data_IF_331243396704
#
_entry.id   IF_331243396704
#
_cell.length_a   1.000
_cell.length_b   1.000
_cell.length_c   1.000
_cell.angle_alpha   90.00
_cell.angle_beta   90.00
_cell.angle_gamma   90.00
#
_symmetry.space_group_name_H-M   'P 1'
#
loop_
_entity.id
_entity.type
_entity.pdbx_description
1 polymer ?
#
# COMPACT_ATOMS: atom_id res chain seq x y z
N UNK A 1 73.56 59.09 -50.71
CA UNK A 1 72.01 59.27 -49.94
C UNK A 1 71.58 58.19 -49.80
N UNK A 2 71.98 57.27 -48.97
CA UNK A 2 71.44 56.35 -48.82
C UNK A 2 69.47 56.00 -47.42
N UNK A 3 68.98 55.57 -48.25
CA UNK A 3 67.10 55.59 -48.38
C UNK A 3 67.54 54.51 -46.97
N UNK A 4 67.06 54.89 -45.74
CA UNK A 4 67.04 54.47 -44.34
C UNK A 4 65.73 53.70 -44.48
N UNK A 5 65.76 52.19 -44.61
CA UNK A 5 64.34 51.32 -44.65
C UNK A 5 64.40 50.99 -43.23
N UNK A 6 63.03 51.36 -42.74
CA UNK A 6 62.77 51.18 -40.97
C UNK A 6 62.91 49.38 -41.28
N UNK A 7 62.88 49.11 -39.68
CA UNK A 7 62.70 47.07 -39.35
C UNK A 7 61.22 47.25 -39.33
N UNK A 8 60.62 46.51 -39.79
CA UNK A 8 59.42 45.55 -39.38
C UNK A 8 59.29 45.12 -37.54
N UNK A 9 58.38 44.88 -37.07
CA UNK A 9 58.45 44.70 -35.79
C UNK A 9 58.30 43.11 -35.69
N UNK A 10 58.96 42.64 -35.45
CA UNK A 10 58.62 41.31 -35.06
C UNK A 10 57.66 40.51 -34.65
N UNK A 11 57.04 39.83 -35.40
CA UNK A 11 55.70 38.82 -35.28
C UNK A 11 56.07 38.07 -33.42
N UNK A 12 55.15 38.48 -32.70
CA UNK A 12 55.64 37.43 -31.69
C UNK A 12 54.84 36.00 -31.80
N UNK A 13 55.09 34.85 -31.05
CA UNK A 13 54.35 33.68 -31.33
C UNK A 13 53.79 33.23 -30.90
N UNK A 14 52.58 33.18 -31.91
CA UNK A 14 51.05 33.22 -31.61
C UNK A 14 50.94 31.46 -31.46
N UNK A 15 51.23 30.59 -30.61
CA UNK A 15 51.18 29.32 -30.23
C UNK A 15 51.11 29.24 -28.96
N UNK A 16 49.62 28.95 -28.59
CA UNK A 16 49.20 28.80 -27.34
C UNK A 16 47.93 28.39 -26.94
N UNK A 17 46.87 28.85 -27.96
CA UNK A 17 45.44 28.82 -27.69
C UNK A 17 44.54 27.66 -27.68
N UNK A 18 44.86 26.87 -28.65
CA UNK A 18 44.41 25.62 -28.99
C UNK A 18 44.91 24.44 -28.32
N UNK A 19 45.50 23.98 -27.31
CA UNK A 19 46.23 23.02 -26.55
C UNK A 19 45.39 23.32 -25.12
N UNK A 20 45.08 24.60 -24.54
CA UNK A 20 44.02 24.31 -23.63
C UNK A 20 42.78 24.02 -23.59
N UNK A 21 42.47 24.15 -24.91
CA UNK A 21 40.72 23.90 -25.19
C UNK A 21 40.62 23.01 -25.45
N UNK A 22 41.49 22.44 -25.84
CA UNK A 22 41.39 20.39 -26.24
C UNK A 22 42.06 20.13 -24.97
N UNK A 23 42.45 20.18 -23.95
CA UNK A 23 42.66 19.87 -22.45
C UNK A 23 41.78 20.11 -21.90
N UNK A 24 40.74 21.43 -21.82
CA UNK A 24 39.87 21.34 -21.05
C UNK A 24 38.45 20.50 -21.29
N UNK A 25 38.41 20.07 -22.79
CA UNK A 25 37.67 19.23 -23.13
C UNK A 25 37.51 17.71 -23.55
N UNK A 26 39.20 17.21 -22.58
CA UNK A 26 39.37 15.94 -22.65
C UNK A 26 39.03 15.56 -21.01
N UNK A 27 39.92 16.49 -20.41
CA UNK A 27 39.38 16.52 -19.02
C UNK A 27 38.08 16.67 -18.74
N UNK A 28 36.91 17.35 -19.34
CA UNK A 28 35.58 17.67 -19.03
C UNK A 28 34.62 16.19 -19.64
N UNK A 29 34.98 15.73 -20.56
CA UNK A 29 34.52 14.03 -21.03
C UNK A 29 35.00 13.50 -20.06
N UNK A 30 36.38 12.88 -19.41
CA UNK A 30 37.06 12.32 -18.13
C UNK A 30 35.81 12.20 -17.11
N UNK A 31 36.02 13.42 -16.92
CA UNK A 31 34.71 13.86 -15.42
C UNK A 31 33.43 13.37 -15.78
N UNK A 32 32.49 13.82 -16.97
CA UNK A 32 31.62 12.92 -17.04
C UNK A 32 31.54 11.71 -17.27
N UNK A 33 32.71 10.48 -17.50
CA UNK A 33 32.54 9.54 -18.02
C UNK A 33 33.00 9.02 -16.20
N UNK A 34 33.67 9.44 -15.49
CA UNK A 34 33.74 9.24 -14.06
C UNK A 34 32.72 9.45 -13.14
N UNK A 35 31.58 10.38 -13.61
CA UNK A 35 30.86 10.69 -12.88
C UNK A 35 29.62 9.47 -13.37
N UNK A 36 29.45 9.37 -14.66
CA UNK A 36 28.58 8.29 -15.42
C UNK A 36 28.79 6.83 -14.46
N UNK A 37 30.56 6.34 -14.31
CA UNK A 37 30.74 5.15 -13.87
C UNK A 37 30.43 5.07 -12.36
N UNK A 38 30.68 6.25 -11.52
CA UNK A 38 30.47 6.36 -10.14
C UNK A 38 28.70 6.12 -9.98
N UNK A 39 27.99 6.58 -10.87
CA UNK A 39 26.71 6.16 -10.79
C UNK A 39 26.13 5.01 -11.06
N UNK A 40 26.75 4.11 -11.59
CA UNK A 40 26.75 2.85 -12.36
C UNK A 40 26.93 1.82 -11.38
N UNK A 41 28.08 2.09 -10.58
CA UNK A 41 28.65 1.63 -9.20
C UNK A 41 27.71 1.65 -8.44
N UNK A 42 27.60 2.64 -7.89
CA UNK A 42 25.97 2.81 -7.23
C UNK A 42 25.04 2.07 -7.00
N UNK A 43 24.39 2.24 -8.34
CA UNK A 43 23.30 1.50 -8.92
C UNK A 43 23.89 0.22 -8.27
N UNK A 44 24.23 -0.31 -9.01
CA UNK A 44 24.78 -2.01 -8.83
C UNK A 44 25.14 -2.75 -7.43
N UNK A 45 25.64 -1.31 -6.27
CA UNK A 45 25.14 -1.65 -4.96
C UNK A 45 24.07 -1.83 -4.71
N UNK A 46 23.44 -0.68 -5.15
CA UNK A 46 22.12 -0.78 -4.50
C UNK A 46 21.24 -1.71 -4.83
N UNK A 47 21.60 -1.98 -6.27
CA UNK A 47 20.61 -2.84 -7.04
C UNK A 47 21.17 -4.87 -6.15
N UNK A 48 22.27 -4.87 -5.39
CA UNK A 48 22.38 -6.01 -5.17
C UNK A 48 22.08 -6.39 -4.01
N UNK A 49 21.31 -5.79 -3.18
CA UNK A 49 20.71 -5.74 -2.05
C UNK A 49 19.12 -6.02 -2.48
N UNK A 50 18.20 -6.41 -3.57
CA UNK A 50 17.37 -7.01 -4.03
C UNK A 50 17.38 -7.76 -4.63
N UNK A 51 18.66 -8.69 -5.09
CA UNK A 51 18.73 -9.60 -6.33
C UNK A 51 18.55 -10.97 -5.58
N UNK A 52 19.05 -11.12 -4.39
CA UNK A 52 18.63 -12.19 -3.18
C UNK A 52 17.30 -11.84 -2.78
N UNK A 53 16.12 -13.11 -2.62
CA UNK A 53 14.91 -12.64 -1.99
C UNK A 53 14.82 -12.62 -0.39
N UNK A 54 15.88 -11.67 -0.43
CA UNK A 54 16.39 -11.29 1.34
C UNK A 54 15.99 -9.89 1.46
N UNK A 55 14.16 -10.46 2.18
CA UNK A 55 13.62 -8.97 3.04
C UNK A 55 14.54 -7.85 3.70
N UNK A 56 15.73 -8.16 4.88
CA UNK A 56 16.18 -7.70 5.42
C UNK A 56 17.35 -6.58 4.51
N UNK A 57 18.41 -7.75 3.88
CA UNK A 57 18.28 -6.79 2.54
C UNK A 57 18.41 -6.05 2.04
N UNK A 58 16.60 -5.93 1.67
CA UNK A 58 16.03 -4.86 0.74
C UNK A 58 16.10 -4.04 1.27
N UNK A 59 15.54 -4.14 2.65
CA UNK A 59 15.36 -2.90 3.59
C UNK A 59 16.63 -1.83 4.06
N UNK A 60 18.05 -2.98 4.10
CA UNK A 60 18.67 -1.84 3.91
C UNK A 60 19.49 -1.00 2.73
N UNK A 61 18.77 -1.65 1.47
CA UNK A 61 18.50 -0.93 0.37
C UNK A 61 18.26 0.70 0.01
N UNK A 62 16.94 0.10 0.95
CA UNK A 62 16.37 1.11 1.21
C UNK A 62 16.14 1.92 1.77
N UNK A 63 17.24 1.90 2.98
CA UNK A 63 17.66 2.85 4.15
C UNK A 63 18.48 3.88 3.32
N UNK A 64 19.73 2.99 2.76
CA UNK A 64 20.63 3.49 2.49
C UNK A 64 20.56 4.94 1.33
N UNK A 65 19.50 4.23 0.04
CA UNK A 65 18.94 5.08 -0.66
C UNK A 65 18.12 6.43 -0.15
N UNK A 66 17.55 5.98 1.02
CA UNK A 66 16.34 7.38 1.27
C UNK A 66 16.30 8.05 2.69
N UNK A 67 18.02 7.77 2.87
CA UNK A 67 18.94 8.31 4.18
C UNK A 67 17.84 8.03 4.97
N UNK A 68 16.50 7.48 5.74
CA UNK A 68 15.64 6.73 6.65
C UNK A 68 16.90 6.40 8.16
N UNK A 69 16.67 7.46 8.50
CA UNK A 69 17.32 7.25 9.77
C UNK A 69 15.94 6.72 10.97
N UNK A 70 16.39 5.42 11.06
CA UNK A 70 15.43 4.73 12.03
C UNK A 70 16.21 5.65 13.40
N UNK A 71 14.90 6.40 14.17
CA UNK A 71 15.16 6.91 15.39
C UNK A 71 14.30 5.77 16.24
N UNK A 72 15.00 4.69 15.81
CA UNK A 72 14.67 3.56 17.29
C UNK A 72 15.56 3.67 18.48
N UNK A 73 15.25 4.32 19.45
CA UNK A 73 16.66 4.24 20.13
C UNK A 73 17.16 2.89 20.11
N UNK A 74 18.92 2.76 20.28
CA UNK A 74 19.23 1.33 21.27
C UNK A 74 18.34 0.56 21.82
N UNK A 75 17.63 -0.71 21.69
CA UNK A 75 17.33 -0.97 22.61
C UNK A 75 18.08 -2.52 22.45
N UNK A 76 18.98 -2.46 23.48
CA UNK A 76 19.28 -4.23 23.57
C UNK A 76 18.91 -5.40 23.75
N UNK A 77 18.82 -5.96 22.33
CA UNK A 77 18.19 -7.58 22.89
C UNK A 77 18.07 -7.85 24.07
N UNK A 78 16.56 -7.75 23.97
CA UNK A 78 15.92 -8.76 25.10
C UNK A 78 14.57 -9.74 24.40
N UNK A 79 14.76 -10.59 24.54
CA UNK A 79 13.90 -11.23 23.55
C UNK A 79 12.62 -11.68 24.35
N UNK A 80 12.93 -11.47 25.90
CA UNK A 80 11.88 -11.05 26.56
C UNK A 80 10.98 -9.71 26.32
N UNK A 81 11.32 -8.67 25.89
CA UNK A 81 10.44 -7.65 25.16
C UNK A 81 9.47 -7.50 24.12
N UNK A 82 10.35 -8.60 23.14
CA UNK A 82 9.56 -9.45 21.95
C UNK A 82 8.76 -10.52 22.15
N UNK A 83 9.07 -11.12 23.51
CA UNK A 83 7.87 -12.55 24.16
C UNK A 83 7.01 -11.19 24.81
N UNK A 84 6.95 -10.46 25.35
CA UNK A 84 6.20 -9.15 26.32
C UNK A 84 5.37 -8.90 25.45
N UNK A 85 5.42 -8.25 24.17
CA UNK A 85 5.36 -7.52 23.17
C UNK A 85 4.14 -8.53 22.24
N UNK A 86 4.63 -10.01 22.08
CA UNK A 86 4.05 -11.10 21.26
C UNK A 86 2.71 -11.20 22.48
N UNK A 87 2.67 -11.51 23.86
CA UNK A 87 2.16 -11.82 24.53
C UNK A 87 1.10 -10.59 24.82
N UNK A 88 1.41 -9.67 24.86
CA UNK A 88 0.61 -8.27 24.91
C UNK A 88 -0.44 -8.11 23.43
N UNK A 89 -0.07 -8.59 22.71
CA UNK A 89 -0.71 -8.70 20.78
C UNK A 89 -1.75 -9.63 20.95
N UNK A 90 -1.08 -11.17 21.79
CA UNK A 90 -1.95 -12.13 21.80
C UNK A 90 -3.25 -12.50 22.95
N UNK A 91 -3.17 -11.58 24.35
CA UNK A 91 -3.67 -11.61 24.88
C UNK A 91 -5.23 -11.10 24.74
N UNK A 92 -5.51 -10.82 23.76
CA UNK A 92 -6.85 -10.48 23.27
C UNK A 92 -7.54 -11.16 22.72
N UNK A 93 -7.01 -12.45 22.03
CA UNK A 93 -7.66 -13.45 21.47
C UNK A 93 -7.84 -14.77 23.00
N UNK A 94 -7.20 -14.96 24.03
CA UNK A 94 -7.21 -15.90 25.15
C UNK A 94 -8.45 -15.29 25.99
N UNK A 95 -9.14 -14.32 25.31
CA UNK A 95 -10.20 -14.06 26.00
C UNK A 95 -12.19 -15.26 25.35
N UNK A 96 -11.61 -15.52 24.00
CA UNK A 96 -12.15 -16.28 23.55
C UNK A 96 -12.65 -17.73 23.65
N UNK A 97 -11.56 -18.45 24.50
CA UNK A 97 -11.53 -19.55 25.31
C UNK A 97 -12.69 -19.91 26.35
N UNK A 98 -12.65 -19.08 27.77
CA UNK A 98 -13.01 -19.17 28.50
C UNK A 98 -14.75 -19.25 28.79
N UNK A 99 -15.25 -18.67 27.36
CA UNK A 99 -16.87 -17.94 27.34
C UNK A 99 -17.44 -19.71 27.38
N UNK A 100 -16.55 -20.62 26.49
CA UNK A 100 -17.27 -21.68 25.82
C UNK A 100 -17.50 -22.80 26.73
N UNK A 101 -17.60 -22.41 27.87
CA UNK A 101 -18.04 -23.61 29.29
C UNK A 101 -18.76 -23.10 29.72
N UNK A 102 -20.37 -22.00 30.01
CA UNK A 102 -21.16 -22.22 30.99
C UNK A 102 -22.68 -21.32 30.37
N UNK A 103 -22.82 -22.55 29.89
CA UNK A 103 -24.63 -21.85 29.65
C UNK A 103 -25.51 -22.86 30.83
N UNK A 104 -26.27 -21.93 31.41
CA UNK A 104 -27.77 -23.25 32.07
C UNK A 104 -28.63 -22.61 31.17
N UNK A 105 -29.45 -23.38 30.75
CA UNK A 105 -30.45 -23.04 30.31
C UNK A 105 -31.54 -23.16 31.18
N UNK A 106 -32.17 -21.46 31.10
CA UNK A 106 -33.50 -21.41 31.75
C UNK A 106 -34.14 -20.60 30.84
N UNK A 107 -35.51 -20.95 30.49
CA UNK A 107 -36.76 -20.62 30.26
C UNK A 107 -37.04 -19.13 30.99
N UNK A 108 -37.52 -18.54 30.06
CA UNK A 108 -38.55 -17.57 30.64
C UNK A 108 -40.12 -17.57 29.96
N UNK A 109 -41.29 -16.93 30.60
CA UNK A 109 -42.15 -17.33 29.87
C UNK A 109 -43.00 -15.79 29.19
N UNK A 110 -43.51 -15.71 28.71
CA UNK A 110 -44.05 -14.51 27.60
C UNK A 110 -45.07 -13.74 28.09
N UNK A 111 -44.52 -12.67 28.23
CA UNK A 111 -45.72 -11.62 28.82
C UNK A 111 -45.72 -10.37 27.57
N UNK A 112 -47.23 -9.58 27.82
CA UNK A 112 -47.72 -8.74 26.83
C UNK A 112 -48.07 -7.37 27.06
N UNK A 113 -47.29 -6.83 26.26
CA UNK A 113 -47.68 -4.68 26.61
C UNK A 113 -47.15 -4.19 26.12
N UNK A 114 -47.10 -3.47 25.15
CA UNK A 114 -46.41 -2.25 24.78
C UNK A 114 -47.92 -0.95 25.14
N UNK A 115 -47.18 0.10 25.08
CA UNK A 115 -47.19 1.54 24.47
C UNK A 115 -45.88 2.35 24.86
N UNK A 116 -43.98 2.42 24.39
CA UNK A 116 -43.59 3.50 24.60
C UNK A 116 -42.54 3.07 24.34
N UNK A 117 -41.18 3.72 23.18
CA UNK A 117 -40.09 3.63 22.74
C UNK A 117 -39.55 3.74 23.64
N UNK A 118 -38.79 2.84 24.41
CA UNK A 118 -37.43 3.44 25.55
C UNK A 118 -36.52 3.79 24.67
N UNK A 119 -35.57 4.78 24.97
CA UNK A 119 -34.58 5.32 24.91
C UNK A 119 -33.74 3.86 24.48
N UNK A 120 -32.84 3.74 23.92
CA UNK A 120 -32.00 2.51 23.36
C UNK A 120 -31.39 1.87 24.41
N UNK A 121 -31.08 1.23 25.69
CA UNK A 121 -30.49 0.44 26.56
C UNK A 121 -29.40 0.20 26.05
N UNK A 122 -28.07 0.98 26.58
CA UNK A 122 -26.70 0.81 26.30
C UNK A 122 -26.51 -0.59 26.07
N UNK A 123 -25.88 -1.53 24.93
CA UNK A 123 -25.87 -2.86 24.67
C UNK A 123 -24.69 -3.28 26.30
N UNK A 124 -25.77 -4.44 26.04
CA UNK A 124 -24.34 -5.03 27.90
C UNK A 124 -23.33 -6.44 27.14
N UNK A 125 -22.59 -6.06 26.99
CA UNK A 125 -21.85 -7.93 26.98
C UNK A 125 -21.45 -8.07 27.64
N UNK A 126 -21.63 -9.27 28.42
CA UNK A 126 -21.58 -10.50 29.35
C UNK A 126 -22.40 -9.58 30.78
N UNK A 127 -23.18 -8.92 30.56
CA UNK A 127 -23.94 -8.17 31.57
C UNK A 127 -23.18 -6.90 32.34
N UNK A 128 -22.50 -6.68 31.65
CA UNK A 128 -21.57 -5.03 31.81
C UNK A 128 -21.97 -3.95 30.91
N UNK A 129 -21.87 -2.82 31.72
CA UNK A 129 -21.93 -1.74 30.78
C UNK A 129 -20.95 -1.68 30.14
N UNK A 130 -20.83 -1.57 28.55
CA UNK A 130 -19.68 -1.22 27.87
C UNK A 130 -19.93 0.15 27.35
N UNK A 131 -18.31 1.22 27.31
CA UNK A 131 -18.44 2.12 27.10
C UNK A 131 -18.64 2.91 25.30
N UNK A 132 -19.47 3.58 24.82
CA UNK A 132 -19.90 3.70 23.51
C UNK A 132 -18.63 4.54 23.51
N UNK A 133 -17.84 3.84 22.66
CA UNK A 133 -17.06 5.06 21.59
C UNK A 133 -17.53 5.57 20.23
N UNK A 134 -16.75 7.00 19.84
CA UNK A 134 -17.01 7.28 18.99
C UNK A 134 -16.33 6.93 17.71
N UNK A 135 -15.15 6.75 18.00
CA UNK A 135 -14.20 6.03 16.93
C UNK A 135 -13.58 5.03 17.56
N UNK A 136 -12.99 3.85 17.32
CA UNK A 136 -11.60 3.18 17.69
C UNK A 136 -11.01 1.94 16.73
N UNK A 137 -9.90 1.81 16.70
CA UNK A 137 -8.81 0.71 16.02
C UNK A 137 -9.08 -0.27 16.28
N UNK A 138 -9.01 -1.35 15.34
CA UNK A 138 -8.68 -2.72 15.53
C UNK A 138 -8.18 -2.84 14.64
N UNK A 139 -7.13 -4.34 15.25
CA UNK A 139 -6.40 -4.84 13.76
C UNK A 139 -6.27 -3.75 12.70
N UNK A 140 -5.50 -2.55 12.78
CA UNK A 140 -5.10 -1.40 12.04
C UNK A 140 -6.17 -0.75 11.30
N UNK A 141 -7.73 -1.24 11.53
CA UNK A 141 -8.46 -0.28 11.00
C UNK A 141 -9.33 0.71 11.72
N UNK A 142 -9.61 1.51 11.16
CA UNK A 142 -10.74 2.47 11.95
C UNK A 142 -12.09 2.02 11.73
N UNK A 143 -12.57 2.02 12.87
CA UNK A 143 -14.23 1.73 12.98
C UNK A 143 -14.88 3.32 13.87
N UNK A 144 -15.43 4.13 12.91
CA UNK A 144 -16.20 5.36 13.44
C UNK A 144 -17.71 4.98 14.14
N UNK A 145 -18.40 5.41 14.64
CA UNK A 145 -19.86 5.57 15.13
C UNK A 145 -20.45 5.52 14.13
N UNK A 146 -20.30 6.67 13.06
CA UNK A 146 -21.33 6.69 11.90
C UNK A 146 -21.40 5.69 10.47
N UNK A 147 -20.42 4.66 10.69
CA UNK A 147 -19.88 4.02 9.99
C UNK A 147 -19.08 3.92 8.96
N UNK A 148 -18.87 5.51 8.84
CA UNK A 148 -18.24 5.54 7.74
C UNK A 148 -16.67 5.52 7.41
N UNK A 149 -15.96 5.09 6.60
CA UNK A 149 -14.67 4.55 6.26
C UNK A 149 -13.60 5.53 6.18
N UNK A 150 -14.41 7.06 6.01
CA UNK A 150 -13.33 8.10 5.86
C UNK A 150 -11.89 8.24 6.60
N UNK A 151 -12.06 7.92 8.34
CA UNK A 151 -11.31 7.83 8.84
C UNK A 151 -10.37 6.80 8.76
N UNK A 152 -10.71 5.68 8.76
CA UNK A 152 -9.89 4.86 7.96
C UNK A 152 -9.08 5.08 6.75
N UNK A 153 -9.89 5.54 5.45
CA UNK A 153 -9.11 5.62 4.29
C UNK A 153 -8.15 6.94 4.54
N UNK A 154 -8.53 7.60 5.31
CA UNK A 154 -7.19 8.77 5.03
C UNK A 154 -6.13 8.46 6.30
N UNK A 155 -6.30 7.79 7.18
CA UNK A 155 -5.23 6.97 7.38
C UNK A 155 -4.62 6.48 6.62
N UNK A 156 -5.16 5.36 5.66
CA UNK A 156 -4.12 4.41 4.90
C UNK A 156 -3.77 5.32 3.68
N UNK A 157 -4.18 6.76 3.08
CA UNK A 157 -3.94 7.34 2.29
C UNK A 157 -2.33 7.85 2.73
N UNK A 158 -2.44 8.34 3.87
CA UNK A 158 -0.96 8.96 4.80
C UNK A 158 -0.11 8.24 4.57
N UNK A 159 -0.40 6.74 5.24
CA UNK A 159 0.43 6.07 5.04
C UNK A 159 1.45 5.67 3.46
N UNK A 160 0.34 5.39 2.65
CA UNK A 160 0.54 5.18 0.84
C UNK A 160 1.38 6.28 1.05
N UNK A 161 1.23 7.66 0.88
CA UNK A 161 2.01 8.86 0.43
C UNK A 161 3.27 8.75 1.40
N UNK A 162 3.69 8.27 2.48
CA UNK A 162 4.97 7.75 3.00
C UNK A 162 5.70 7.32 1.72
N UNK A 163 5.09 5.73 1.72
CA UNK A 163 5.76 5.16 0.35
C UNK A 163 5.97 5.62 -0.82
N UNK A 164 5.31 6.32 -1.24
CA UNK A 164 5.18 7.17 -2.28
C UNK A 164 6.60 7.99 -2.52
N UNK A 165 6.64 8.33 -1.20
CA UNK A 165 8.18 9.14 -1.29
C UNK A 165 8.81 8.80 -1.32
N UNK A 166 9.34 7.19 -0.98
CA UNK A 166 9.76 6.42 -1.09
C UNK A 166 10.77 5.88 -2.30
N UNK A 167 9.18 5.37 -2.79
CA UNK A 167 9.09 5.01 -4.61
C UNK A 167 9.77 6.36 -5.48
N UNK A 168 9.17 7.68 -5.12
CA UNK A 168 9.84 8.74 -5.93
C UNK A 168 11.75 8.46 -5.60
N UNK A 169 11.98 8.29 -4.41
CA UNK A 169 13.44 8.39 -4.40
C UNK A 169 14.35 7.44 -5.28
N UNK A 170 13.32 5.74 -4.63
CA UNK A 170 14.31 5.03 -5.96
C UNK A 170 14.28 5.16 -7.14
N UNK A 171 13.20 5.45 -7.41
CA UNK A 171 13.00 5.78 -9.26
C UNK A 171 14.28 6.78 -9.67
N UNK A 172 14.40 7.85 -8.57
CA UNK A 172 15.63 8.97 -8.89
C UNK A 172 16.75 8.04 -9.09
N UNK A 173 17.23 7.04 -8.41
CA UNK A 173 18.17 6.39 -7.87
C UNK A 173 18.64 5.01 -9.29
N UNK A 174 17.71 5.80 -10.49
CA UNK A 174 17.41 4.58 -11.28
C UNK A 174 17.28 3.07 -11.32
N UNK A 175 16.56 2.65 -10.16
CA UNK A 175 16.34 1.36 -10.07
C UNK A 175 15.66 0.68 -11.20
N UNK A 176 15.70 -0.41 -11.79
CA UNK A 176 14.99 -1.15 -12.63
C UNK A 176 13.61 -1.03 -12.49
N UNK A 177 12.52 -0.72 -13.31
CA UNK A 177 11.59 -0.88 -13.40
C UNK A 177 10.58 -1.62 -12.98
N UNK A 178 11.23 -2.93 -12.86
CA UNK A 178 10.26 -4.24 -12.00
C UNK A 178 10.29 -3.96 -10.82
N UNK A 179 11.64 -3.90 -10.10
CA UNK A 179 11.78 -3.92 -8.53
C UNK A 179 11.09 -2.35 -8.29
N UNK A 180 10.84 -1.56 -8.99
CA UNK A 180 9.93 -0.66 -8.46
C UNK A 180 8.28 -0.76 -8.42
N UNK A 181 8.06 -1.68 -9.30
CA UNK A 181 6.90 -2.44 -9.69
C UNK A 181 6.89 -3.38 -8.11
N UNK A 182 7.76 -4.18 -7.77
CA UNK A 182 7.50 -5.12 -6.79
C UNK A 182 7.68 -4.41 -5.61
N UNK A 183 8.29 -3.19 -5.41
CA UNK A 183 7.84 -2.26 -4.09
C UNK A 183 6.63 -1.58 -3.91
N UNK A 184 6.31 -1.41 -5.30
CA UNK A 184 4.53 -0.89 -4.92
C UNK A 184 3.94 -1.94 -4.40
N UNK A 185 3.92 -3.22 -4.81
CA UNK A 185 3.22 -4.63 -4.65
C UNK A 185 3.36 -4.69 -3.03
N UNK A 186 4.72 -4.90 -2.54
CA UNK A 186 4.45 -5.30 -1.47
C UNK A 186 4.22 -3.75 -0.20
N UNK A 187 4.47 -2.92 -0.22
CA UNK A 187 4.59 -1.70 0.38
C UNK A 187 3.28 -0.62 0.36
N UNK A 188 2.74 -0.04 -1.06
CA UNK A 188 1.41 0.72 -1.60
C UNK A 188 0.23 -0.09 -1.75
N UNK A 189 0.17 -1.18 -2.06
CA UNK A 189 -0.73 -2.61 -2.52
C UNK A 189 -0.84 -2.71 -1.47
N UNK A 190 -0.06 -3.26 -0.84
CA UNK A 190 -0.39 -4.10 0.42
C UNK A 190 -1.14 -3.23 1.84
N UNK A 191 -0.88 -2.30 1.84
CA UNK A 191 -1.63 -1.35 2.79
C UNK A 191 -3.00 -0.89 2.15
N UNK A 192 -3.19 -0.56 0.69
CA UNK A 192 -4.08 0.21 0.12
C UNK A 192 -5.08 -1.55 0.16
N UNK A 193 -5.05 -2.68 0.24
CA UNK A 193 -5.43 -3.51 0.02
C UNK A 193 -5.82 -4.42 1.66
N UNK A 194 -5.41 -4.14 2.58
CA UNK A 194 -5.83 -4.51 3.60
C UNK A 194 -6.82 -4.42 4.35
N UNK A 195 -7.96 -5.71 4.68
CA UNK A 195 -8.81 -5.73 5.30
C UNK A 195 -10.19 -4.86 3.76
N UNK A 196 -9.36 -4.88 2.78
CA UNK A 196 -10.13 -3.92 1.42
C UNK A 196 -11.70 -4.67 1.68
N UNK A 197 -11.81 -6.03 1.72
CA UNK A 197 -13.05 -6.42 1.36
C UNK A 197 -14.48 -6.31 2.52
N UNK A 198 -13.46 -4.84 4.15
CA UNK A 198 -14.81 -4.97 4.95
C UNK A 198 -15.34 -3.28 4.39
N UNK A 199 -14.18 -2.63 4.10
CA UNK A 199 -14.53 -1.19 4.14
C UNK A 199 -14.85 -0.24 2.62
N UNK A 200 -14.08 -1.44 1.69
CA UNK A 200 -14.15 -0.52 0.26
C UNK A 200 -15.27 -0.26 -0.72
N UNK A 201 -16.39 -1.44 -0.66
CA UNK A 201 -17.57 -1.70 -0.93
C UNK A 201 -18.46 0.07 -0.41
N UNK A 202 -18.44 0.38 0.94
CA UNK A 202 -19.23 1.01 1.66
C UNK A 202 -18.64 2.39 1.90
N UNK A 203 -17.17 2.93 1.13
CA UNK A 203 -16.34 4.05 0.69
C UNK A 203 -17.37 5.12 0.21
N UNK A 204 -16.89 6.27 0.10
CA UNK A 204 -17.68 7.46 -0.36
C UNK A 204 -16.85 7.28 -1.70
N UNK A 205 -17.52 8.41 -2.93
CA UNK A 205 -16.96 8.17 -4.31
C UNK A 205 -15.89 9.34 -4.14
N UNK A 206 -15.80 9.98 -3.16
CA UNK A 206 -14.44 10.87 -2.96
C UNK A 206 -13.31 10.61 -1.71
N UNK A 207 -13.74 9.29 -1.40
CA UNK A 207 -12.94 8.51 -0.67
C UNK A 207 -11.90 7.48 -1.86
N UNK A 208 -12.82 6.68 -2.64
CA UNK A 208 -12.38 6.53 -4.17
C UNK A 208 -11.70 6.77 -4.85
N UNK A 209 -11.81 7.98 -5.04
CA UNK A 209 -10.96 9.24 -5.63
C UNK A 209 -9.79 9.23 -5.08
N UNK A 210 -9.84 9.34 -3.49
CA UNK A 210 -8.24 9.71 -3.16
C UNK A 210 -7.52 8.91 -2.79
N UNK A 211 -7.94 6.65 -3.09
CA UNK A 211 -7.45 6.29 -3.15
C UNK A 211 -7.20 5.80 -4.51
N UNK A 212 -7.43 6.02 -5.58
CA UNK A 212 -6.89 6.09 -6.85
C UNK A 212 -5.88 7.30 -7.15
N UNK A 213 -5.84 8.43 -6.47
CA UNK A 213 -5.15 9.01 -6.98
C UNK A 213 -3.86 9.22 -6.16
N UNK A 214 -3.20 7.92 -5.18
CA UNK A 214 -2.72 7.30 -4.57
C UNK A 214 -1.94 6.33 -5.76
N UNK A 215 -2.40 6.08 -6.46
CA UNK A 215 -1.95 4.40 -7.59
C UNK A 215 -1.82 5.31 -8.67
N UNK A 216 -2.32 6.34 -9.23
CA UNK A 216 -2.17 7.15 -10.63
C UNK A 216 -0.85 7.51 -10.11
N UNK A 217 -0.73 8.15 -8.76
CA UNK A 217 0.60 8.66 -9.03
C UNK A 217 2.25 7.23 -8.56
N UNK A 218 1.94 6.87 -8.04
CA UNK A 218 2.40 5.26 -8.28
C UNK A 218 2.69 5.11 -10.29
N UNK A 219 1.37 4.75 -10.34
CA UNK A 219 1.88 4.50 -12.01
C UNK A 219 2.49 5.54 -13.04
N UNK A 220 2.51 6.42 -12.76
CA UNK A 220 3.55 7.74 -13.04
C UNK A 220 4.74 7.50 -12.91
N UNK A 221 5.28 6.97 -11.76
CA UNK A 221 6.61 7.03 -11.02
C UNK A 221 7.19 5.86 -11.43
N UNK A 222 6.61 4.69 -11.62
CA UNK A 222 7.37 2.91 -12.03
C UNK A 222 6.81 3.18 -13.80
N UNK A 223 5.59 3.86 -14.37
CA UNK A 223 5.77 3.76 -15.84
C UNK A 223 5.29 2.89 -16.15
N UNK A 224 4.24 2.42 -15.10
CA UNK A 224 3.52 0.41 -15.65
C UNK A 224 2.08 1.25 -15.70
N UNK A 225 1.55 0.22 -16.44
CA UNK A 225 -0.10 -0.18 -15.65
C UNK A 225 -0.33 -0.49 -14.48
N UNK A 226 -1.11 0.11 -13.54
CA UNK A 226 -1.35 -0.71 -12.45
C UNK A 226 -3.10 -0.93 -12.13
N UNK A 227 -3.16 -1.86 -11.81
CA UNK A 227 -4.64 -2.18 -11.60
C UNK A 227 -5.62 -1.60 -10.47
N UNK A 228 -6.43 -0.86 -11.31
CA UNK A 228 -7.43 0.06 -10.00
C UNK A 228 -8.11 -1.09 -9.16
N UNK A 229 -7.92 -0.34 -7.56
CA UNK A 229 -8.16 -0.88 -6.39
C UNK A 229 -9.89 -1.79 -6.84
N UNK A 230 -10.64 -1.13 -7.44
CA UNK A 230 -11.65 -2.09 -7.92
C UNK A 230 -11.84 -3.48 -8.37
N UNK A 231 -10.47 -3.50 -8.88
CA UNK A 231 -10.41 -4.54 -10.08
C UNK A 231 -9.86 -5.46 -8.63
N UNK A 232 -9.36 -5.17 -7.68
CA UNK A 232 -8.96 -6.33 -7.16
C UNK A 232 -9.40 -6.81 -5.69
N UNK A 233 -10.61 -5.70 -5.68
CA UNK A 233 -11.61 -6.47 -4.78
C UNK A 233 -11.88 -7.84 -5.24
N UNK A 234 -13.23 -8.54 -3.98
CA UNK A 234 -13.01 -9.90 -2.84
C UNK A 234 -12.62 -11.25 -3.77
N UNK A 235 -12.47 -11.31 -5.10
CA UNK A 235 -13.04 -12.46 -5.96
C UNK A 235 -11.99 -13.38 -5.77
N UNK A 236 -10.60 -13.22 -5.75
CA UNK A 236 -9.59 -14.17 -6.01
C UNK A 236 -9.65 -14.85 -4.58
N UNK A 237 -9.16 -14.64 -3.54
CA UNK A 237 -9.70 -15.14 -2.52
C UNK A 237 -10.58 -15.93 -2.24
N UNK A 238 -11.80 -15.40 -2.12
CA UNK A 238 -12.95 -16.36 -1.90
C UNK A 238 -12.97 -17.49 -3.02
N UNK A 239 -13.00 -17.17 -4.34
CA UNK A 239 -13.42 -18.19 -4.96
C UNK A 239 -11.83 -19.31 -5.34
N UNK A 240 -10.71 -18.94 -4.68
CA UNK A 240 -10.14 -20.07 -4.49
C UNK A 240 -9.62 -20.74 -3.78
N UNK A 241 -10.05 -20.42 -2.35
CA UNK A 241 -10.19 -20.94 -1.21
C UNK A 241 -12.02 -21.53 -0.90
N UNK A 242 -12.18 -22.99 -1.05
CA UNK A 242 -13.31 -23.67 -0.80
C UNK A 242 -13.77 -24.00 0.41
N UNK A 243 -12.82 -23.67 1.54
CA UNK A 243 -12.86 -23.09 2.79
C UNK A 243 -13.73 -22.37 3.67
N UNK A 244 -13.35 -21.08 2.62
CA UNK A 244 -13.70 -19.88 3.12
C UNK A 244 -15.22 -20.39 3.45
N UNK A 245 -15.62 -19.28 4.50
CA UNK A 245 -17.19 -19.24 4.50
C UNK A 245 -17.96 -18.72 4.19
N UNK A 246 -17.71 -17.89 3.39
CA UNK A 246 -18.56 -17.21 1.99
C UNK A 246 -18.32 -17.97 0.80
N UNK A 247 -17.53 -19.14 0.85
CA UNK A 247 -17.81 -19.14 -0.50
C UNK A 247 -18.86 -20.35 -1.35
N UNK A 248 -20.02 -20.09 -0.87
CA UNK A 248 -21.00 -20.73 -1.11
C UNK A 248 -21.62 -19.88 -1.54
N UNK A 249 -21.65 -18.44 -1.46
CA UNK A 249 -22.31 -17.20 -2.03
C UNK A 249 -21.76 -17.44 -3.51
N UNK A 250 -21.31 -18.01 -4.06
CA UNK A 250 -20.24 -17.56 -5.49
C UNK A 250 -20.48 -19.25 -6.08
N UNK A 251 -22.16 -19.30 -5.71
CA UNK A 251 -22.37 -20.61 -6.72
C UNK A 251 -22.56 -20.28 -8.36
N UNK A 252 -22.04 -21.39 -8.61
CA UNK A 252 -22.09 -21.11 -10.55
C UNK A 252 -23.79 -21.70 -10.86
N UNK A 253 -24.28 -21.02 -11.57
CA UNK A 253 -25.63 -21.49 -11.92
C UNK A 253 -25.61 -22.85 -12.78
N UNK A 254 -26.50 -23.85 -13.02
CA UNK A 254 -26.04 -25.33 -14.38
C UNK A 254 -25.88 -24.60 -15.32
N UNK A 255 -26.03 -22.97 -16.36
CA UNK A 255 -25.51 -22.90 -17.47
C UNK A 255 -24.30 -22.61 -17.29
N UNK A 256 -23.25 -22.88 -16.47
CA UNK A 256 -22.35 -22.93 -16.30
C UNK A 256 -21.79 -20.94 -16.63
N UNK A 257 -22.36 -20.16 -17.04
CA UNK A 257 -22.16 -18.92 -17.26
C UNK A 257 -22.44 -17.90 -16.57
N UNK A 258 -22.69 -17.73 -15.14
CA UNK A 258 -23.30 -16.89 -14.26
C UNK A 258 -22.79 -16.98 -12.71
N UNK A 259 -22.57 -16.28 -12.08
CA UNK A 259 -22.72 -17.02 -10.30
C UNK A 259 -24.37 -16.60 -10.32
N UNK A 260 -24.69 -17.59 -8.98
CA UNK A 260 -25.88 -16.85 -8.40
C UNK A 260 -26.25 -15.25 -7.95
N UNK A 261 -26.82 -14.59 -7.89
CA UNK A 261 -27.16 -13.18 -7.72
C UNK A 261 -27.62 -13.59 -6.39
N UNK A 262 -26.82 -12.83 -5.81
CA UNK A 262 -27.72 -12.38 -4.05
C UNK A 262 -28.52 -11.43 -4.32
N UNK A 263 -29.76 -11.91 -3.66
CA UNK A 263 -30.99 -10.65 -3.41
C UNK A 263 -31.04 -9.57 -2.53
N UNK A 264 -30.52 -8.38 -2.47
CA UNK A 264 -30.16 -7.65 -1.75
C UNK A 264 -31.60 -6.52 -1.45
N UNK A 265 -31.94 -5.96 -0.30
CA UNK A 265 -33.28 -5.19 -0.74
C UNK A 265 -32.51 -3.58 -0.08
N UNK A 266 -31.45 -3.52 0.12
CA UNK A 266 -30.47 -2.24 0.80
C UNK A 266 -29.53 -1.67 0.12
N UNK A 267 -29.47 -0.09 0.13
CA UNK A 267 -28.30 -0.10 -1.22
C UNK A 267 -26.84 -0.24 0.27
N UNK A 268 -26.90 0.29 0.81
CA UNK A 268 -26.25 -0.70 1.92
C UNK A 268 -25.37 -2.19 1.51
N UNK A 269 -26.23 -3.34 1.38
CA UNK A 269 -26.01 -4.70 1.19
C UNK A 269 -25.80 -4.69 -0.34
N UNK A 270 -26.32 -4.15 -1.40
CA UNK A 270 -26.10 -3.77 -3.13
C UNK A 270 -24.42 -3.42 -2.61
N UNK A 271 -24.10 -2.43 -1.76
CA UNK A 271 -22.65 -1.72 -1.73
C UNK A 271 -21.62 -2.85 -1.05
N UNK A 272 -22.31 -3.60 -0.88
CA UNK A 272 -20.97 -4.95 0.29
C UNK A 272 -19.89 -5.20 -0.73
N UNK A 273 -19.20 -5.64 -0.64
CA UNK A 273 -18.04 -6.60 -0.75
C UNK A 273 -18.36 -7.76 -1.77
N UNK A 274 -19.61 -8.53 -0.78
CA UNK A 274 -19.64 -9.94 -1.59
C UNK A 274 -20.47 -9.73 -3.33
N UNK A 275 -21.57 -8.59 -2.98
CA UNK A 275 -22.85 -8.72 -3.82
C UNK A 275 -22.13 -7.74 -5.06
N UNK A 276 -20.97 -6.78 -4.30
CA UNK A 276 -20.04 -5.87 -6.01
C UNK A 276 -19.29 -7.19 -6.27
N UNK A 277 -18.47 -8.30 -5.63
CA UNK A 277 -17.62 -9.15 -6.72
C UNK A 277 -18.92 -9.59 -7.67
N UNK A 278 -19.61 -10.53 -7.18
CA UNK A 278 -20.56 -11.59 -7.61
C UNK A 278 -21.00 -10.71 -9.46
N UNK A 279 -20.91 -8.91 -9.10
CA UNK A 279 -22.02 -8.26 -9.95
C UNK A 279 -20.55 -8.27 -11.00
N UNK A 280 -19.56 -7.73 -10.58
CA UNK A 280 -18.25 -7.55 -11.51
C UNK A 280 -18.08 -9.10 -11.64
N UNK A 281 -17.85 -9.82 -11.81
CA UNK A 281 -17.86 -11.30 -12.27
C UNK A 281 -18.42 -11.70 -13.37
N UNK A 282 -19.99 -11.37 -12.97
CA UNK A 282 -21.03 -11.89 -13.83
C UNK A 282 -21.18 -10.93 -14.99
N UNK A 283 -20.01 -9.49 -14.91
CA UNK A 283 -20.18 -8.85 -16.23
C UNK A 283 -18.68 -8.75 -16.76
N UNK A 284 -17.96 -9.80 -16.45
CA UNK A 284 -16.33 -9.99 -16.97
C UNK A 284 -16.84 -11.48 -17.42
N UNK A 285 -17.99 -11.98 -17.13
CA UNK A 285 -18.25 -13.28 -18.03
C UNK A 285 -18.88 -12.96 -18.82
N UNK A 286 -19.54 -12.36 -19.32
CA UNK A 286 -20.68 -11.59 -20.37
C UNK A 286 -19.58 -10.88 -21.12
N UNK A 287 -18.68 -10.18 -20.96
CA UNK A 287 -17.30 -10.32 -21.95
C UNK A 287 -16.60 -11.11 -22.95
N UNK A 288 -16.77 -12.01 -22.13
CA UNK A 288 -16.07 -12.82 -22.74
C UNK A 288 -16.84 -14.26 -23.72
N UNK A 289 -18.41 -13.87 -24.02
CA UNK A 289 -18.40 -14.67 -24.72
C UNK A 289 -18.93 -13.89 -25.97
N UNK A 290 -18.70 -14.78 -27.61
CA UNK A 290 -18.80 -14.48 -28.90
C UNK A 290 -20.21 -13.68 -29.21
#
# INVERSE_FOLDING_TARGET
>A
MDEQRCPTPAKSPQHGFPVRQELYSVARSDLKRDIRDAKASYKQRIGSHFDNSDPCGAWQGIRHVTNYKNTNPTTSSSASLLEQLNHFFDRHETGLQAVRLRLPTQHLPLDKGLPNKPARAPPLYYGERVDRVSSFKFLGTHFSEDLKWSTNINSLVKKAQQWLYFLRTLRKVNLPQQLLVSFYRCSIDSVLTHGIIVWYGNSSVADKKALQRVINTAQKITNTHLPALEAIAPTSCILKDSSHPAHHLFAILPSGKHDRSIKVRTTRLINSSYTKAITTLNSALKEHLP
#
